data_IF_199885796201
#
_entry.id   IF_199885796201
#
_cell.length_a   1.000
_cell.length_b   1.000
_cell.length_c   1.000
_cell.angle_alpha   90.00
_cell.angle_beta   90.00
_cell.angle_gamma   90.00
#
_symmetry.space_group_name_H-M   'P 1'
#
loop_
_entity.id
_entity.type
_entity.pdbx_description
1 polymer ?
#
# COMPACT_ATOMS: atom_id res chain seq x y z
N UNK A 1 -49.34 7.49 -12.66
CA UNK A 1 -48.72 9.30 -12.56
C UNK A 1 -48.60 9.38 -11.09
N UNK A 2 -47.59 9.28 -10.57
CA UNK A 2 -47.20 9.66 -9.63
C UNK A 2 -45.21 9.56 -9.28
N UNK A 3 -43.98 10.27 -10.13
CA UNK A 3 -42.90 9.77 -9.95
C UNK A 3 -42.91 10.77 -8.63
N UNK A 4 -42.63 10.48 -7.32
CA UNK A 4 -41.44 10.87 -6.77
C UNK A 4 -39.98 10.91 -6.65
N UNK A 5 -39.57 12.42 -6.79
CA UNK A 5 -37.55 12.30 -6.90
C UNK A 5 -37.32 11.75 -5.74
N UNK A 6 -35.81 11.19 -6.09
CA UNK A 6 -35.45 10.21 -4.72
C UNK A 6 -34.62 11.73 -4.18
N UNK A 7 -34.14 12.44 -3.08
CA UNK A 7 -33.13 12.80 -2.37
C UNK A 7 -31.81 12.76 -2.69
N UNK A 8 -30.83 13.73 -3.28
CA UNK A 8 -29.87 13.91 -3.52
C UNK A 8 -28.56 13.52 -2.79
N UNK A 9 -28.03 12.34 -2.28
CA UNK A 9 -26.86 12.39 -1.57
C UNK A 9 -25.24 13.04 -2.36
N UNK A 10 -25.17 14.31 -2.49
CA UNK A 10 -24.34 14.89 -3.23
C UNK A 10 -24.01 15.32 -2.30
N UNK A 11 -23.37 15.42 -1.16
CA UNK A 11 -22.12 15.95 -0.53
C UNK A 11 -21.88 15.06 0.37
N UNK A 12 -20.77 14.34 -0.02
CA UNK A 12 -19.69 13.72 1.27
C UNK A 12 -18.37 14.93 0.77
N UNK A 13 -18.06 15.62 1.78
CA UNK A 13 -16.66 16.22 1.27
C UNK A 13 -15.78 14.96 1.67
N UNK A 14 -15.25 14.98 0.56
CA UNK A 14 -13.90 14.41 0.24
C UNK A 14 -13.10 15.28 1.31
N UNK A 15 -12.71 13.81 1.89
CA UNK A 15 -11.50 13.73 2.91
C UNK A 15 -10.35 13.95 2.48
N UNK A 16 -9.95 15.08 1.54
CA UNK A 16 -8.56 15.74 1.30
C UNK A 16 -8.02 16.46 2.76
N UNK A 17 -7.68 16.18 3.54
CA UNK A 17 -6.88 16.18 4.63
C UNK A 17 -5.41 15.78 4.50
N UNK A 18 -5.34 15.55 3.25
CA UNK A 18 -3.42 14.92 3.41
C UNK A 18 -2.65 15.86 2.40
N UNK A 19 -3.25 17.74 2.40
CA UNK A 19 -2.60 18.42 1.45
C UNK A 19 -2.32 19.65 2.84
N UNK A 20 -2.28 19.40 3.87
CA UNK A 20 -1.42 20.78 4.79
C UNK A 20 -0.49 19.80 5.73
N UNK A 21 0.40 19.95 5.50
CA UNK A 21 1.58 19.22 6.60
C UNK A 21 2.73 20.05 5.92
N UNK A 22 2.43 20.70 6.33
CA UNK A 22 4.20 21.88 5.91
C UNK A 22 5.32 21.75 7.21
N UNK A 23 5.22 21.12 8.09
CA UNK A 23 6.97 20.83 8.18
C UNK A 23 7.11 19.88 6.79
N UNK A 24 8.69 20.41 6.41
CA UNK A 24 9.58 19.90 5.50
C UNK A 24 9.57 18.45 6.13
N UNK A 25 9.04 17.39 6.08
CA UNK A 25 9.64 15.83 6.05
C UNK A 25 10.92 15.73 6.23
N UNK A 26 11.50 15.05 7.29
CA UNK A 26 13.13 14.47 7.34
C UNK A 26 12.95 14.25 6.02
N UNK A 27 14.62 14.45 5.43
CA UNK A 27 15.33 14.28 4.22
C UNK A 27 14.91 12.21 4.07
N UNK A 28 15.18 11.58 5.47
CA UNK A 28 14.87 10.28 5.82
C UNK A 28 13.69 10.00 5.72
N UNK A 29 12.22 10.45 6.13
CA UNK A 29 11.24 10.38 5.61
C UNK A 29 10.77 10.33 4.38
N UNK A 30 10.97 11.46 4.04
CA UNK A 30 10.80 11.34 2.63
C UNK A 30 11.53 10.26 1.37
N UNK A 31 12.57 9.91 1.79
CA UNK A 31 13.30 8.79 1.19
C UNK A 31 12.72 7.74 1.27
N UNK A 32 11.93 7.24 2.76
CA UNK A 32 11.25 6.29 2.70
C UNK A 32 10.06 5.85 2.34
N UNK A 33 8.95 7.34 2.27
CA UNK A 33 8.18 7.55 1.56
C UNK A 33 8.38 7.52 -0.10
N UNK A 34 9.10 7.79 -0.77
CA UNK A 34 9.65 7.36 -2.03
C UNK A 34 9.83 5.94 -2.34
N UNK A 35 10.11 5.19 -1.34
CA UNK A 35 10.35 3.82 -1.78
C UNK A 35 9.30 2.73 -1.30
N UNK A 36 8.02 3.51 -0.82
CA UNK A 36 6.71 3.05 -0.15
C UNK A 36 6.04 2.62 -1.51
N UNK A 37 6.07 4.47 -2.20
CA UNK A 37 5.52 4.40 -3.40
C UNK A 37 5.85 3.93 -4.57
N UNK A 38 6.88 3.59 -4.76
CA UNK A 38 7.28 2.72 -5.99
C UNK A 38 6.83 1.18 -5.52
N UNK A 39 6.90 0.91 -4.21
CA UNK A 39 6.16 -0.18 -3.73
C UNK A 39 4.42 -0.08 -4.11
N UNK A 40 4.09 0.73 -4.21
CA UNK A 40 2.35 0.95 -4.15
C UNK A 40 2.14 0.58 -5.96
N UNK A 41 3.29 1.19 -6.59
CA UNK A 41 2.83 1.14 -8.08
C UNK A 41 3.57 -0.52 -8.41
N UNK A 42 4.32 -0.87 -8.31
CA UNK A 42 4.17 -2.72 -8.91
C UNK A 42 3.46 -3.13 -7.84
N UNK A 43 2.64 -3.32 -6.72
CA UNK A 43 1.10 -4.02 -5.99
C UNK A 43 0.17 -3.58 -7.55
N UNK A 44 0.35 -2.40 -7.51
CA UNK A 44 -1.07 -1.81 -8.50
C UNK A 44 -0.98 -2.61 -10.24
N UNK A 45 0.65 -3.18 -10.73
CA UNK A 45 0.91 -3.52 -11.86
C UNK A 45 0.54 -4.99 -11.32
N UNK A 46 0.35 -5.37 -10.52
CA UNK A 46 0.31 -7.14 -10.11
C UNK A 46 -1.09 -7.31 -10.00
N UNK A 47 -2.03 -6.13 -9.20
CA UNK A 47 -3.41 -6.08 -9.07
C UNK A 47 -3.91 -6.08 -10.53
N UNK A 48 -3.50 -5.51 -11.22
CA UNK A 48 -4.25 -5.22 -13.03
C UNK A 48 -3.98 -6.25 -13.49
N UNK A 49 -3.23 -7.78 -13.13
CA UNK A 49 -2.79 -9.03 -13.80
C UNK A 49 -3.65 -9.87 -13.33
N UNK A 50 -4.11 -9.55 -11.42
CA UNK A 50 -4.86 -10.74 -10.97
C UNK A 50 -6.21 -9.98 -12.11
N UNK A 51 -6.69 -9.18 -11.65
CA UNK A 51 -8.35 -8.59 -12.27
C UNK A 51 -7.94 -9.14 -13.56
N UNK A 52 -7.43 -8.90 -15.00
CA UNK A 52 -7.35 -9.74 -16.09
C UNK A 52 -7.45 -11.10 -16.11
N UNK A 53 -6.98 -11.71 -14.69
CA UNK A 53 -7.24 -13.26 -14.62
C UNK A 53 -8.36 -13.39 -13.86
N UNK A 54 -9.31 -12.51 -13.48
CA UNK A 54 -10.48 -12.94 -13.14
C UNK A 54 -11.23 -12.48 -14.27
N UNK A 55 -11.05 -11.73 -15.25
CA UNK A 55 -11.85 -10.83 -16.13
C UNK A 55 -12.27 -12.06 -17.08
N UNK A 56 -11.27 -12.76 -17.55
CA UNK A 56 -11.39 -13.84 -18.70
C UNK A 56 -12.15 -15.05 -18.26
N UNK A 57 -12.93 -15.35 -19.67
CA UNK A 57 -14.01 -16.06 -19.71
C UNK A 57 -13.62 -18.12 -19.45
N UNK A 58 -12.75 -17.73 -20.76
CA UNK A 58 -12.54 -18.90 -21.29
C UNK A 58 -11.15 -19.72 -20.37
N UNK A 59 -11.04 -20.99 -19.44
CA UNK A 59 -10.63 -21.93 -18.81
C UNK A 59 -9.04 -21.84 -19.48
N UNK A 60 -8.62 -22.23 -20.73
CA UNK A 60 -7.68 -22.27 -21.39
C UNK A 60 -6.51 -21.12 -21.87
N UNK A 61 -7.39 -19.62 -21.48
CA UNK A 61 -6.91 -18.65 -21.77
C UNK A 61 -6.46 -18.07 -20.28
N UNK A 62 -6.68 -19.03 -19.15
CA UNK A 62 -6.91 -18.31 -17.94
C UNK A 62 -5.65 -19.10 -16.96
N UNK A 63 -5.38 -20.26 -17.98
CA UNK A 63 -4.63 -20.93 -17.83
C UNK A 63 -3.10 -20.14 -17.88
N UNK A 64 -2.98 -19.50 -19.40
CA UNK A 64 -1.90 -19.36 -20.07
C UNK A 64 -1.52 -17.79 -19.23
N UNK A 65 -2.23 -17.16 -18.46
CA UNK A 65 -1.92 -16.13 -18.07
C UNK A 65 -1.33 -16.17 -16.20
N UNK A 66 -1.77 -17.73 -15.61
CA UNK A 66 -1.02 -18.30 -14.15
C UNK A 66 0.98 -17.94 -14.32
N UNK A 67 1.36 -18.56 -15.69
CA UNK A 67 2.70 -18.04 -15.62
C UNK A 67 3.20 -16.97 -15.32
N UNK A 68 2.37 -15.80 -16.07
CA UNK A 68 2.65 -14.00 -15.83
C UNK A 68 2.77 -14.02 -14.84
N UNK A 69 1.39 -14.60 -13.82
CA UNK A 69 1.06 -14.25 -12.80
C UNK A 69 1.84 -14.54 -11.37
N UNK A 70 2.56 -15.80 -11.65
CA UNK A 70 3.51 -16.21 -10.62
C UNK A 70 4.80 -15.33 -11.01
N UNK A 71 5.26 -15.29 -12.12
CA UNK A 71 6.78 -14.39 -12.15
C UNK A 71 6.71 -12.64 -11.83
N UNK A 72 5.19 -12.37 -11.49
CA UNK A 72 5.15 -10.77 -11.07
C UNK A 72 4.77 -10.95 -9.84
N UNK A 73 4.94 -12.21 -9.38
CA UNK A 73 4.56 -12.18 -7.85
C UNK A 73 5.90 -12.80 -7.56
N UNK A 74 6.68 -13.25 -8.15
CA UNK A 74 8.05 -13.58 -7.72
C UNK A 74 8.46 -12.51 -7.64
N UNK A 75 8.86 -11.62 -8.75
CA UNK A 75 9.45 -10.38 -9.05
C UNK A 75 8.98 -9.21 -7.59
N UNK A 76 7.76 -8.98 -7.13
CA UNK A 76 7.32 -8.03 -6.64
C UNK A 76 8.54 -8.84 -5.24
N UNK A 77 7.78 -9.83 -4.71
CA UNK A 77 8.74 -10.64 -3.78
C UNK A 77 9.78 -10.08 -3.20
N UNK A 78 10.69 -10.63 -4.59
CA UNK A 78 12.11 -9.46 -4.00
C UNK A 78 12.44 -8.50 -4.37
N UNK A 79 11.45 -7.60 -4.97
CA UNK A 79 11.55 -6.17 -4.57
C UNK A 79 11.41 -5.37 -3.50
N UNK A 80 10.47 -6.16 -2.88
CA UNK A 80 10.14 -6.03 -0.98
C UNK A 80 11.03 -6.34 -0.25
N UNK A 81 11.76 -7.14 -0.35
CA UNK A 81 12.46 -7.75 0.42
C UNK A 81 13.84 -7.33 0.25
N UNK A 82 14.36 -6.39 -1.00
CA UNK A 82 15.12 -5.52 -1.33
C UNK A 82 15.03 -4.10 -1.21
N UNK A 83 13.95 -3.68 -0.55
CA UNK A 83 13.26 -2.50 0.28
C UNK A 83 13.35 -2.91 1.76
N UNK A 84 12.99 -3.82 2.36
CA UNK A 84 13.20 -3.98 4.05
C UNK A 84 11.89 -4.15 4.28
N UNK A 85 10.82 -4.64 3.30
CA UNK A 85 9.59 -5.20 3.44
C UNK A 85 8.96 -6.07 3.78
N UNK A 86 10.20 -7.01 4.64
CA UNK A 86 9.94 -8.34 5.06
C UNK A 86 8.56 -8.87 5.12
N UNK A 87 7.72 -8.84 5.97
CA UNK A 87 6.41 -9.11 6.07
C UNK A 87 5.28 -9.07 4.67
N UNK A 88 5.64 -8.31 3.82
CA UNK A 88 4.78 -7.62 2.44
C UNK A 88 5.54 -8.68 1.58
N UNK A 89 6.73 -9.10 1.29
CA UNK A 89 7.48 -10.23 0.92
C UNK A 89 6.80 -11.10 1.03
N UNK A 90 6.86 -11.86 2.72
CA UNK A 90 6.15 -13.28 2.49
C UNK A 90 4.90 -13.34 2.16
N UNK A 91 4.08 -12.39 2.02
CA UNK A 91 2.66 -12.01 1.90
C UNK A 91 3.05 -12.27 0.08
N UNK A 92 3.67 -11.76 -0.29
CA UNK A 92 4.07 -11.75 -2.20
C UNK A 92 4.29 -13.06 -2.11
N UNK A 93 5.35 -13.67 -1.36
CA UNK A 93 5.33 -15.41 -1.50
C UNK A 93 4.63 -16.14 -1.84
N UNK A 94 3.66 -16.07 -0.46
CA UNK A 94 2.50 -16.81 -0.68
C UNK A 94 1.65 -17.02 -1.85
N UNK A 95 1.52 -15.85 -2.52
CA UNK A 95 0.80 -15.82 -3.62
C UNK A 95 1.40 -15.98 -5.01
N UNK A 96 2.36 -16.27 -4.75
CA UNK A 96 3.38 -16.33 -5.88
C UNK A 96 3.03 -18.21 -5.92
N UNK A 97 3.05 -18.78 -4.80
CA UNK A 97 2.81 -20.16 -4.33
C UNK A 97 1.10 -20.16 -5.02
N UNK A 98 0.41 -19.53 -4.28
CA UNK A 98 -1.12 -19.74 -4.90
C UNK A 98 -1.35 -19.61 -6.48
N UNK A 99 -0.51 -18.40 -6.95
CA UNK A 99 -0.29 -18.76 -8.55
C UNK A 99 -0.16 -19.66 -9.12
N UNK A 100 0.92 -20.71 -8.80
CA UNK A 100 1.26 -21.46 -8.86
C UNK A 100 0.77 -23.04 -8.56
N UNK A 101 0.16 -23.04 -7.84
CA UNK A 101 -0.53 -23.97 -7.07
C UNK A 101 -2.27 -24.57 -8.08
N UNK A 102 -2.58 -25.78 -8.13
CA UNK A 102 -3.21 -26.59 -8.70
C UNK A 102 -4.54 -26.14 -7.48
N UNK A 103 -6.05 -25.86 -8.07
CA UNK A 103 -6.76 -25.38 -7.39
C UNK A 103 -8.48 -25.17 -7.98
N UNK A 104 -9.36 -24.76 -7.65
CA UNK A 104 -10.17 -23.92 -8.47
C UNK A 104 -9.85 -22.43 -8.93
N UNK A 105 -10.52 -22.38 -9.95
CA UNK A 105 -10.31 -20.68 -10.58
C UNK A 105 -10.75 -19.64 -9.81
N UNK A 106 -12.14 -20.01 -9.04
CA UNK A 106 -12.85 -19.18 -8.43
C UNK A 106 -11.97 -18.99 -6.77
N UNK A 107 -11.69 -20.05 -6.09
CA UNK A 107 -11.16 -20.14 -5.15
C UNK A 107 -9.66 -18.97 -4.83
N UNK A 108 -8.87 -19.75 -5.98
CA UNK A 108 -8.07 -18.48 -6.45
C UNK A 108 -7.81 -17.14 -7.03
N UNK A 109 -8.47 -17.01 -7.13
CA UNK A 109 -9.04 -15.30 -7.74
C UNK A 109 -9.12 -14.63 -6.01
N UNK A 110 -10.24 -15.28 -5.33
CA UNK A 110 -10.51 -14.68 -4.09
C UNK A 110 -9.40 -14.66 -3.25
N UNK A 111 -8.59 -15.58 -3.26
CA UNK A 111 -6.85 -15.30 -2.57
C UNK A 111 -6.15 -14.65 -2.78
N UNK A 112 -5.89 -14.67 -4.36
CA UNK A 112 -5.14 -13.13 -4.81
C UNK A 112 -5.59 -11.95 -4.57
N UNK A 113 -6.81 -11.34 -4.82
CA UNK A 113 -7.73 -10.37 -4.55
C UNK A 113 -7.54 -9.87 -2.91
N UNK A 114 -7.67 -10.78 -1.86
CA UNK A 114 -7.60 -10.63 -0.77
C UNK A 114 -6.15 -10.32 -0.35
N UNK A 115 -5.11 -11.02 -0.56
CA UNK A 115 -3.74 -11.30 -1.00
C UNK A 115 -3.43 -9.29 -1.25
N UNK A 116 -3.64 -9.07 -2.45
CA UNK A 116 -3.22 -7.77 -3.03
C UNK A 116 -4.20 -6.65 -2.65
N UNK A 117 -5.22 -6.74 -1.89
CA UNK A 117 -6.06 -5.51 -0.77
C UNK A 117 -4.72 -5.75 0.61
N UNK A 118 -4.76 -6.91 1.22
CA UNK A 118 -3.75 -6.97 2.33
C UNK A 118 -2.65 -6.29 1.93
N UNK A 119 -1.90 -6.16 0.71
CA UNK A 119 -0.93 -5.57 0.47
C UNK A 119 -0.80 -4.40 0.38
N UNK A 120 -1.85 -3.84 -0.03
CA UNK A 120 -2.26 -2.35 -0.53
C UNK A 120 -2.24 -1.51 1.39
N UNK A 121 -3.06 -2.30 1.92
CA UNK A 121 -3.76 -1.46 3.20
C UNK A 121 -2.07 -2.08 4.17
N UNK A 122 -1.21 -2.70 4.03
CA UNK A 122 -0.03 -2.60 4.94
C UNK A 122 0.74 -1.68 3.93
N UNK A 123 0.75 -1.54 2.91
CA UNK A 123 1.73 0.11 2.48
C UNK A 123 1.41 1.39 2.95
N UNK A 124 -0.05 1.36 2.85
CA UNK A 124 -0.69 2.71 3.31
C UNK A 124 -0.77 2.88 4.84
N UNK A 125 -1.07 1.54 5.52
CA UNK A 125 -0.13 1.91 7.09
C UNK A 125 1.47 2.14 7.47
N UNK A 126 2.47 1.65 6.31
CA UNK A 126 3.31 1.99 6.47
C UNK A 126 3.44 3.43 6.05
N UNK A 127 3.17 3.88 5.13
CA UNK A 127 2.84 5.50 4.98
C UNK A 127 2.77 6.39 6.24
N UNK A 128 1.50 5.93 6.55
CA UNK A 128 0.69 7.07 7.65
C UNK A 128 1.57 6.84 8.90
N UNK A 129 2.20 5.73 9.33
CA UNK A 129 3.58 5.29 10.30
C UNK A 129 4.77 6.37 10.30
N UNK A 130 5.16 6.11 8.55
CA UNK A 130 6.63 7.10 8.55
C UNK A 130 6.04 8.37 8.79
N UNK A 131 4.69 9.69 8.56
CA UNK A 131 4.53 10.53 8.24
C UNK A 131 4.26 10.57 10.14
N UNK A 132 3.99 9.90 11.10
CA UNK A 132 3.45 10.03 12.11
C UNK A 132 4.89 10.04 12.78
N UNK A 133 5.81 9.19 12.64
CA UNK A 133 6.92 8.94 13.39
C UNK A 133 7.80 10.11 13.15
N UNK A 134 7.94 10.55 11.97
CA UNK A 134 8.50 12.22 11.40
C UNK A 134 7.94 13.06 12.46
N UNK A 135 6.58 13.30 12.53
CA UNK A 135 5.80 14.32 13.12
C UNK A 135 6.53 14.51 14.91
N UNK A 136 6.45 12.91 15.14
CA UNK A 136 6.99 12.53 16.73
C UNK A 136 8.18 12.99 17.18
N UNK A 137 9.40 13.28 16.11
CA UNK A 137 10.85 13.14 16.36
C UNK A 137 11.08 14.77 15.78
N UNK A 138 9.88 14.94 15.16
CA UNK A 138 10.18 16.97 15.17
C UNK A 138 9.90 17.41 16.07
N UNK A 139 8.91 17.01 17.06
CA UNK A 139 8.24 17.40 18.24
C UNK A 139 9.08 17.32 19.14
N UNK A 140 9.59 16.17 19.71
CA UNK A 140 10.22 15.78 20.64
C UNK A 140 12.02 17.06 20.30
N UNK A 141 12.46 16.98 19.39
CA UNK A 141 13.75 17.96 19.27
C UNK A 141 13.53 19.40 19.07
N UNK A 142 11.70 19.88 19.12
CA UNK A 142 11.56 21.18 19.44
C UNK A 142 11.78 21.41 21.09
N UNK A 143 11.41 19.90 21.67
CA UNK A 143 11.14 20.05 23.26
C UNK A 143 12.70 20.19 24.05
N UNK A 144 13.07 19.20 23.48
CA UNK A 144 14.65 19.66 23.38
C UNK A 144 15.32 20.48 23.55
N UNK A 145 14.84 21.22 21.81
CA UNK A 145 15.47 22.44 22.25
C UNK A 145 15.37 23.67 23.07
N UNK A 146 14.00 23.51 22.97
CA UNK A 146 13.30 24.85 24.25
C UNK A 146 13.79 24.32 25.79
N UNK A 147 14.52 23.17 26.42
CA UNK A 147 15.04 22.86 27.72
C UNK A 147 16.13 23.52 27.17
N UNK A 148 16.95 23.04 26.27
CA UNK A 148 18.90 23.71 26.48
C UNK A 148 18.89 25.44 26.21
N UNK A 149 17.59 25.90 25.77
CA UNK A 149 17.79 27.43 25.72
C UNK A 149 17.10 27.92 26.95
N UNK A 150 16.82 27.45 28.01
CA UNK A 150 15.90 27.83 29.61
C UNK A 150 17.40 27.72 30.11
N UNK A 151 18.38 26.33 29.85
CA UNK A 151 19.58 25.99 30.80
C UNK A 151 20.55 26.91 30.10
N UNK A 152 20.46 27.70 29.22
CA UNK A 152 21.77 28.63 29.14
C UNK A 152 21.28 30.08 29.24
N UNK A 153 20.27 30.01 29.73
CA UNK A 153 19.89 31.86 30.45
C UNK A 153 20.23 31.85 31.87
N UNK A 154 20.44 30.80 32.72
CA UNK A 154 20.83 30.53 33.70
C UNK A 154 22.29 30.34 34.46
N UNK A 155 23.17 30.46 33.36
CA UNK A 155 24.23 29.99 33.83
C UNK A 155 25.00 31.30 32.88
#
# INVERSE_FOLDING_TARGET
MALLPAPGWSNLPACSTLRAMAGKLSPRAQAKLATLKAATDKVHHVHGLVERYAAVRDPQQAQQLNQPLKRAFRQLKVDLLVEGLDTMSELAGSMEIAAGRGGSRRQKIRILREGVGSLRFQIEQAQRNVVAEDEAEAEREKREAERQAEQKEDD
#
